data_IF_461350058670
#
_entry.id   IF_461350058670
#
_cell.length_a   1.000
_cell.length_b   1.000
_cell.length_c   1.000
_cell.angle_alpha   90.00
_cell.angle_beta   90.00
_cell.angle_gamma   90.00
#
_symmetry.space_group_name_H-M   'P 1'
#
loop_
_entity.id
_entity.type
_entity.pdbx_description
1 polymer ?
#
# COMPACT_ATOMS: atom_id res chain seq x y z
N UNK A 1 24.01 16.58 9.85
CA UNK A 1 22.54 15.54 9.59
C UNK A 1 22.69 14.46 10.40
N UNK A 2 22.41 13.75 11.65
CA UNK A 2 22.88 12.73 12.76
C UNK A 2 21.71 12.15 12.69
N UNK A 3 21.75 11.06 12.04
CA UNK A 3 20.78 9.85 12.17
C UNK A 3 21.24 9.01 12.82
N UNK A 4 19.85 8.86 14.42
CA UNK A 4 20.02 7.76 14.99
C UNK A 4 18.98 6.59 14.40
N UNK A 5 19.76 5.67 14.14
CA UNK A 5 18.77 3.90 14.35
C UNK A 5 17.83 4.29 14.88
N UNK A 6 16.97 4.37 14.43
CA UNK A 6 15.33 4.21 15.73
C UNK A 6 15.03 5.47 16.42
N UNK A 7 15.58 6.42 15.71
CA UNK A 7 15.17 8.12 16.20
C UNK A 7 13.75 8.17 15.26
N UNK A 8 12.47 9.27 15.69
CA UNK A 8 11.55 9.57 14.90
C UNK A 8 11.77 10.40 13.54
N UNK A 9 11.90 10.18 12.58
CA UNK A 9 12.03 10.46 11.22
C UNK A 9 11.45 11.97 11.51
N UNK A 10 11.92 12.80 10.93
CA UNK A 10 11.50 14.52 10.33
C UNK A 10 10.16 14.22 9.30
N UNK A 11 9.06 14.97 9.66
CA UNK A 11 7.85 15.04 8.75
C UNK A 11 8.06 15.23 7.48
N UNK A 12 7.78 14.50 6.28
CA UNK A 12 7.79 15.06 5.18
C UNK A 12 6.88 16.42 4.46
N UNK A 13 7.61 17.18 4.18
CA UNK A 13 7.18 18.34 3.71
C UNK A 13 5.66 18.87 2.72
N UNK A 14 4.80 18.56 3.07
CA UNK A 14 3.51 18.60 2.08
C UNK A 14 2.74 16.69 2.65
N UNK A 15 3.14 16.21 3.66
CA UNK A 15 2.88 14.99 3.87
C UNK A 15 2.71 15.19 5.62
N UNK A 16 2.82 16.14 6.13
CA UNK A 16 2.81 16.18 8.08
C UNK A 16 1.38 15.95 8.39
N UNK A 17 0.22 15.54 7.72
CA UNK A 17 -0.78 14.98 8.10
C UNK A 17 -0.33 13.13 8.18
N UNK A 18 0.27 12.79 7.85
CA UNK A 18 0.32 11.16 7.83
C UNK A 18 1.75 11.02 8.82
N UNK A 19 1.33 9.56 9.65
CA UNK A 19 2.31 9.27 10.40
C UNK A 19 3.84 8.57 9.36
N UNK A 20 4.51 8.71 9.92
CA UNK A 20 6.02 7.48 9.32
C UNK A 20 5.68 6.17 8.91
N UNK A 21 4.73 5.55 9.30
CA UNK A 21 4.28 4.29 9.30
C UNK A 21 2.97 4.30 8.13
N UNK A 22 2.28 4.99 8.00
CA UNK A 22 1.34 5.35 7.07
C UNK A 22 1.87 6.03 5.70
N UNK A 23 3.01 6.85 5.92
CA UNK A 23 3.82 6.99 4.58
C UNK A 23 4.43 5.67 3.73
N UNK A 24 4.81 4.82 5.29
CA UNK A 24 5.46 3.22 4.51
C UNK A 24 4.35 2.82 3.60
N UNK A 25 3.44 2.53 4.36
CA UNK A 25 2.21 2.01 3.10
C UNK A 25 1.62 2.19 2.20
N UNK A 26 1.80 4.25 2.01
CA UNK A 26 1.12 5.14 0.74
C UNK A 26 2.20 4.15 0.02
N UNK A 27 3.76 4.58 0.02
CA UNK A 27 4.91 4.27 -0.80
C UNK A 27 5.11 2.70 -1.50
N UNK A 28 4.59 1.51 -0.93
CA UNK A 28 4.54 0.84 -1.13
C UNK A 28 3.23 0.40 -1.97
N UNK A 29 1.91 1.22 -2.10
CA UNK A 29 1.12 1.56 -2.96
C UNK A 29 1.56 2.51 -4.18
N UNK A 30 2.64 3.37 -4.14
CA UNK A 30 2.72 4.34 -5.32
C UNK A 30 3.60 2.95 -6.04
N UNK A 31 4.34 2.06 -5.34
CA UNK A 31 5.23 0.99 -6.47
C UNK A 31 4.85 0.85 -7.44
N UNK A 32 3.27 -0.27 -7.26
CA UNK A 32 2.20 -0.54 -8.18
C UNK A 32 1.56 0.58 -8.92
N UNK A 33 1.58 1.81 -8.71
CA UNK A 33 1.05 2.58 -9.76
C UNK A 33 0.91 2.75 -10.83
N UNK A 34 0.16 2.25 -11.82
CA UNK A 34 -0.05 1.91 -12.91
C UNK A 34 -1.06 2.64 -13.92
N UNK A 35 -1.09 2.85 -15.18
CA UNK A 35 -1.92 3.39 -16.17
C UNK A 35 -2.13 2.08 -16.99
N UNK A 36 -3.15 1.65 -17.41
CA UNK A 36 -3.49 0.30 -18.39
C UNK A 36 -4.38 0.31 -19.06
N UNK A 37 -4.27 0.23 -20.89
CA UNK A 37 -5.50 0.05 -21.13
C UNK A 37 -6.23 -0.99 -21.45
N UNK A 38 -7.30 -1.46 -21.40
CA UNK A 38 -8.23 -2.10 -21.53
C UNK A 38 -7.43 -3.25 -22.53
N UNK A 39 -6.70 -3.39 -23.55
CA UNK A 39 -6.26 -4.31 -24.26
C UNK A 39 -5.15 -4.77 -23.51
N UNK A 40 -4.08 -3.94 -23.22
CA UNK A 40 -2.73 -4.78 -22.17
C UNK A 40 -3.41 -5.09 -20.50
N UNK A 41 -4.27 -4.30 -20.43
CA UNK A 41 -4.98 -5.79 -19.21
C UNK A 41 -5.52 -6.70 -18.90
N UNK A 42 -6.22 -6.96 -20.18
CA UNK A 42 -6.67 -8.01 -21.04
C UNK A 42 -5.19 -9.42 -21.15
N UNK A 43 -4.21 -8.48 -22.04
CA UNK A 43 -3.00 -9.62 -22.31
C UNK A 43 -2.74 -9.65 -20.61
N UNK A 44 -2.58 -9.03 -20.01
CA UNK A 44 -1.85 -9.09 -18.43
C UNK A 44 -2.62 -10.04 -17.46
N UNK A 45 -3.93 -10.16 -17.54
CA UNK A 45 -4.93 -11.32 -16.91
C UNK A 45 -4.32 -12.24 -17.80
N UNK A 46 -4.26 -12.45 -18.94
CA UNK A 46 -4.81 -13.57 -19.90
C UNK A 46 -2.82 -14.89 -19.46
N UNK A 47 -2.32 -13.75 -19.62
CA UNK A 47 -0.25 -14.30 -20.01
C UNK A 47 0.11 -14.04 -19.36
N UNK A 48 0.75 -13.02 -18.22
CA UNK A 48 1.40 -12.73 -17.28
C UNK A 48 1.37 -13.26 -15.94
N UNK A 49 2.43 -14.11 -15.40
CA UNK A 49 2.30 -14.61 -14.15
C UNK A 49 2.09 -13.77 -12.63
N UNK A 50 2.14 -12.54 -12.97
CA UNK A 50 1.64 -11.67 -11.62
C UNK A 50 0.68 -10.96 -12.43
N UNK A 51 -0.21 -10.75 -11.21
CA UNK A 51 -1.77 -10.06 -10.70
C UNK A 51 -1.48 -8.07 -11.38
N UNK A 52 -2.13 -7.85 -11.65
CA UNK A 52 -2.21 -6.23 -12.13
C UNK A 52 -1.98 -5.71 -10.93
N UNK A 53 -1.14 -4.67 -11.02
CA UNK A 53 -0.83 -3.82 -9.58
C UNK A 53 -1.67 -3.20 -8.18
N UNK A 54 -2.98 -3.02 -8.95
CA UNK A 54 -4.16 -3.06 -7.62
C UNK A 54 -4.29 -4.15 -7.39
N UNK A 55 -4.92 -4.96 -7.84
CA UNK A 55 -5.41 -6.34 -6.93
C UNK A 55 -3.93 -6.52 -6.29
N UNK A 56 -2.53 -6.46 -6.51
CA UNK A 56 -1.18 -6.90 -5.49
C UNK A 56 -1.36 -6.01 -4.58
N UNK A 57 -1.61 -5.04 -4.48
CA UNK A 57 -1.64 -3.49 -3.45
C UNK A 57 -2.55 -4.20 -2.48
N UNK A 58 -4.04 -4.42 -3.26
CA UNK A 58 -4.94 -4.64 -1.88
C UNK A 58 -4.88 -5.88 -1.50
N UNK A 59 -4.86 -6.76 -2.36
CA UNK A 59 -4.52 -8.07 -1.46
C UNK A 59 -3.23 -7.90 -0.23
N UNK A 60 -2.04 -7.54 -0.90
CA UNK A 60 -1.13 -7.52 0.39
C UNK A 60 -1.47 -6.42 1.52
N UNK A 61 -2.08 -5.44 0.94
CA UNK A 61 -2.44 -4.72 2.60
C UNK A 61 -3.75 -4.86 3.31
N UNK A 62 -4.48 -5.37 2.74
CA UNK A 62 -5.59 -5.75 3.59
C UNK A 62 -5.57 -7.28 4.36
N UNK A 63 -4.46 -8.26 3.67
CA UNK A 63 -4.16 -9.05 4.89
C UNK A 63 -2.64 -9.01 5.92
N UNK A 64 -2.20 -7.80 5.73
CA UNK A 64 -1.44 -7.52 6.46
C UNK A 64 -1.88 -6.24 7.83
N UNK A 65 -2.39 -7.01 9.40
CA UNK A 65 -2.84 -6.31 10.24
C UNK A 65 -2.40 -4.62 10.15
N UNK A 66 -0.76 -4.96 9.93
CA UNK A 66 -0.21 -3.22 10.78
C UNK A 66 -0.65 -2.10 9.50
N UNK A 67 -1.01 -2.56 8.53
CA UNK A 67 -1.57 -1.84 7.19
C UNK A 67 -3.08 -0.65 7.82
N UNK A 68 -3.96 -2.10 8.25
CA UNK A 68 -5.53 -1.85 8.34
C UNK A 68 -5.56 -1.15 10.32
N UNK A 69 -4.34 -1.29 11.00
CA UNK A 69 -4.74 -0.30 11.93
C UNK A 69 -3.48 0.62 11.66
N UNK A 70 -2.91 1.16 10.67
CA UNK A 70 -2.18 2.52 10.71
C UNK A 70 -3.54 3.63 9.80
N UNK A 71 -4.38 3.01 9.15
CA UNK A 71 -5.38 3.65 8.30
C UNK A 71 -6.64 3.59 9.15
N UNK A 72 -6.84 2.74 10.31
CA UNK A 72 -8.22 2.65 11.12
C UNK A 72 -8.90 1.82 10.56
N UNK A 73 -8.80 0.75 9.75
CA UNK A 73 -9.79 0.31 8.21
C UNK A 73 -10.83 -0.49 9.50
N UNK A 74 -12.36 -0.46 9.07
CA UNK A 74 -13.20 -0.69 9.86
C UNK A 74 -12.99 -3.01 9.13
N UNK A 75 -13.54 -3.48 10.03
CA UNK A 75 -13.60 -4.31 9.83
C UNK A 75 -14.95 -4.99 8.62
N UNK A 76 -14.08 -5.90 7.88
CA UNK A 76 -14.76 -6.15 6.64
C UNK A 76 -14.93 -4.95 5.25
N UNK A 77 -14.13 -4.09 5.66
CA UNK A 77 -14.02 -3.06 4.58
C UNK A 77 -13.13 -3.99 3.59
N UNK A 78 -12.60 -3.55 2.51
CA UNK A 78 -11.83 -3.71 1.30
C UNK A 78 -10.03 -3.85 1.84
N UNK A 79 -10.03 -3.18 2.87
CA UNK A 79 -8.42 -2.98 3.49
C UNK A 79 -8.35 -4.07 4.40
N UNK A 80 -9.32 -4.42 4.89
CA UNK A 80 -9.12 -5.07 6.29
C UNK A 80 -10.38 -6.31 6.25
N UNK A 81 -9.53 -7.57 6.00
CA UNK A 81 -10.37 -9.22 6.24
C UNK A 81 -10.48 -9.31 7.60
N UNK A 82 -11.31 -10.50 7.70
CA UNK A 82 -11.40 -11.52 9.23
C UNK A 82 -10.13 -11.94 9.47
N UNK A 83 -10.37 -12.03 10.65
CA UNK A 83 -8.87 -12.12 11.84
C UNK A 83 -7.97 -13.11 11.40
N UNK A 84 -6.83 -12.47 10.17
CA UNK A 84 -5.89 -13.20 9.82
C UNK A 84 -4.39 -12.23 10.51
#
# INVERSE_FOLDING_TARGET
>A
MKYYIGGEEPKLPGFEKFTSEQLFFIDVGRINCELRNRDSLEKQINKNEHTPGEIRTILALSNYKPSSNAFNCKLHSRMKLEDK
#
